data_IF_627279280579
#
_entry.id   IF_627279280579
#
_cell.length_a   1.000
_cell.length_b   1.000
_cell.length_c   1.000
_cell.angle_alpha   90.00
_cell.angle_beta   90.00
_cell.angle_gamma   90.00
#
_symmetry.space_group_name_H-M   'P 1'
#
loop_
_entity.id
_entity.type
_entity.pdbx_description
1 polymer ?
#
# COMPACT_ATOMS: atom_id res chain seq x y z
N UNK A 1 -6.13 -20.84 -6.44
CA UNK A 1 -5.22 -21.00 -5.42
C UNK A 1 -5.43 -19.42 -4.07
N UNK A 2 -5.19 -19.33 -3.37
CA UNK A 2 -5.29 -18.53 -2.16
C UNK A 2 -3.74 -18.04 -1.69
N UNK A 3 -3.03 -17.25 -1.93
CA UNK A 3 -1.98 -16.82 -1.60
C UNK A 3 -2.07 -15.87 -0.48
N UNK A 4 -0.66 -15.95 0.15
CA UNK A 4 -0.54 -15.24 1.45
C UNK A 4 0.71 -14.30 1.35
N UNK A 5 0.68 -12.81 2.07
CA UNK A 5 1.72 -12.36 1.89
C UNK A 5 1.39 -11.75 3.71
N UNK A 6 2.37 -12.20 4.52
CA UNK A 6 2.17 -11.73 5.75
C UNK A 6 3.62 -11.14 6.13
N UNK A 7 3.73 -10.66 7.31
CA UNK A 7 4.82 -9.92 8.44
C UNK A 7 5.91 -9.21 7.47
N UNK A 8 5.22 -8.73 6.68
CA UNK A 8 6.16 -7.54 5.78
C UNK A 8 6.40 -6.24 6.41
N UNK A 9 7.37 -5.73 6.18
CA UNK A 9 8.36 -4.27 7.31
C UNK A 9 9.04 -3.87 6.41
N UNK A 10 8.57 -2.69 6.20
CA UNK A 10 9.00 -1.23 5.52
C UNK A 10 9.57 -0.42 6.80
N UNK A 11 10.61 0.07 7.27
CA UNK A 11 11.21 0.55 8.53
C UNK A 11 12.47 1.26 7.76
N UNK A 12 12.52 2.71 8.43
CA UNK A 12 13.05 3.58 8.25
C UNK A 12 13.42 4.29 7.06
N UNK A 13 13.09 3.91 5.90
CA UNK A 13 12.63 4.08 4.39
C UNK A 13 13.20 5.99 4.43
N UNK A 14 14.17 6.07 3.77
CA UNK A 14 14.37 7.59 3.30
C UNK A 14 13.54 7.78 1.45
N UNK A 15 12.74 8.17 0.95
CA UNK A 15 12.16 8.41 0.15
C UNK A 15 13.07 9.95 -0.81
N UNK A 16 13.81 9.49 -2.08
CA UNK A 16 13.78 10.72 -2.74
C UNK A 16 13.23 10.92 -4.10
N UNK A 17 12.50 12.10 -4.39
CA UNK A 17 11.84 12.74 -5.33
C UNK A 17 10.84 11.37 -6.22
N UNK A 18 10.05 10.58 -5.35
CA UNK A 18 8.63 9.40 -5.99
C UNK A 18 8.29 9.97 -6.34
N UNK A 19 7.38 8.97 -7.28
CA UNK A 19 5.88 9.23 -7.72
C UNK A 19 4.96 9.09 -6.49
N UNK A 20 4.83 7.90 -6.11
CA UNK A 20 4.06 7.50 -4.75
C UNK A 20 4.93 7.33 -3.74
N UNK A 21 4.65 7.41 -2.60
CA UNK A 21 5.44 6.95 -1.27
C UNK A 21 4.93 5.44 -0.78
N UNK A 22 3.56 5.58 -0.71
CA UNK A 22 3.46 4.22 -0.45
C UNK A 22 2.14 3.26 -1.65
N UNK A 23 2.63 2.13 -2.05
CA UNK A 23 1.81 1.36 -2.85
C UNK A 23 1.38 0.16 -2.80
N UNK A 24 0.07 -0.10 -2.53
CA UNK A 24 -0.47 -1.43 -2.28
C UNK A 24 -1.19 -1.85 -3.20
N UNK A 25 -1.24 -2.65 -3.98
CA UNK A 25 -1.93 -3.17 -5.39
C UNK A 25 -2.37 -4.67 -5.11
N UNK A 26 -4.04 -4.85 -5.47
CA UNK A 26 -4.48 -5.78 -5.14
C UNK A 26 -4.76 -6.49 -6.27
N UNK A 27 -4.98 -5.57 -7.57
CA UNK A 27 -5.79 -5.78 -8.68
C UNK A 27 -4.75 -6.12 -10.26
N UNK A 28 -3.60 -6.47 -9.48
CA UNK A 28 -2.54 -6.71 -10.99
C UNK A 28 -2.95 -8.31 -11.55
N UNK A 29 -2.86 -8.24 -12.96
CA UNK A 29 -3.36 -9.34 -14.13
C UNK A 29 -2.45 -9.87 -14.87
N UNK A 30 -1.76 -10.81 -14.53
CA UNK A 30 -0.72 -11.56 -15.59
C UNK A 30 -1.20 -11.25 -16.85
N UNK A 31 -2.81 -12.05 -17.51
CA UNK A 31 -3.40 -12.29 -18.13
C UNK A 31 -3.74 -10.79 -19.11
N UNK A 32 -3.76 -9.50 -18.36
CA UNK A 32 -3.34 -8.14 -19.07
C UNK A 32 -2.31 -7.59 -18.81
N UNK A 33 -1.20 -7.96 -18.42
CA UNK A 33 -0.07 -7.13 -18.32
C UNK A 33 0.23 -6.29 -17.50
N UNK A 34 -0.61 -6.02 -16.66
CA UNK A 34 -0.56 -4.77 -15.72
C UNK A 34 -1.93 -4.87 -14.70
N UNK A 35 -2.07 -3.63 -13.55
CA UNK A 35 -3.29 -3.14 -13.16
C UNK A 35 -4.26 -2.62 -13.61
N UNK A 36 -5.31 -3.45 -13.07
CA UNK A 36 -6.62 -3.48 -13.99
C UNK A 36 -7.81 -2.23 -12.91
N UNK A 37 -7.09 -1.47 -12.20
CA UNK A 37 -8.42 -0.97 -11.39
C UNK A 37 -9.34 -1.23 -10.37
N UNK A 38 -9.19 -3.16 -11.18
CA UNK A 38 -10.32 -3.66 -9.94
C UNK A 38 -9.69 -4.83 -8.72
N UNK A 39 -9.55 -4.80 -8.09
CA UNK A 39 -9.31 -5.39 -6.65
C UNK A 39 -9.80 -6.45 -6.63
N UNK A 40 -9.86 -7.41 -7.08
CA UNK A 40 -10.12 -9.10 -7.00
C UNK A 40 -9.39 -9.78 -6.70
N UNK A 41 -8.16 -9.60 -6.43
CA UNK A 41 -7.30 -10.76 -5.70
C UNK A 41 -7.92 -11.40 -4.79
N UNK A 42 -7.77 -12.93 -4.25
CA UNK A 42 -7.93 -13.71 -3.46
C UNK A 42 -6.72 -13.99 -2.04
N UNK A 43 -5.65 -13.15 -2.32
CA UNK A 43 -4.35 -13.33 -1.89
C UNK A 43 -4.62 -12.54 -0.62
N UNK A 44 -4.42 -13.14 0.61
CA UNK A 44 -4.21 -12.64 1.91
C UNK A 44 -3.11 -11.71 2.03
N UNK A 45 -3.66 -10.35 2.42
CA UNK A 45 -2.12 -9.59 2.92
C UNK A 45 -2.40 -8.68 4.24
N UNK A 46 -1.49 -9.20 5.10
CA UNK A 46 -1.91 -9.54 6.51
C UNK A 46 -0.60 -9.18 7.12
N UNK A 47 -0.25 -7.72 8.08
CA UNK A 47 0.63 -7.80 9.17
C UNK A 47 1.84 -7.26 8.01
N UNK A 48 1.28 -6.15 7.10
CA UNK A 48 2.29 -5.03 6.81
C UNK A 48 2.57 -4.18 8.22
N UNK A 49 3.55 -3.31 8.22
CA UNK A 49 3.99 -2.50 8.81
C UNK A 49 4.86 -1.28 7.98
N UNK A 50 4.57 -0.43 7.68
CA UNK A 50 5.51 0.80 7.47
C UNK A 50 5.41 1.70 8.58
N UNK A 51 6.90 1.97 9.06
CA UNK A 51 7.71 2.92 9.89
C UNK A 51 8.90 3.78 9.67
N UNK A 52 8.59 4.68 10.30
CA UNK A 52 9.57 6.06 9.82
C UNK A 52 9.98 6.39 8.83
N UNK A 53 8.60 6.21 7.74
CA UNK A 53 8.98 7.26 6.42
C UNK A 53 9.29 8.32 6.04
N UNK A 54 10.18 8.23 6.03
CA UNK A 54 10.62 9.81 5.62
C UNK A 54 11.29 10.16 4.03
N UNK A 55 11.15 11.87 3.40
CA UNK A 55 11.46 12.26 2.39
C UNK A 55 10.85 13.04 1.18
N UNK A 56 10.58 13.06 0.29
CA UNK A 56 9.99 13.91 -0.88
C UNK A 56 8.86 12.38 -1.48
N UNK A 57 8.11 12.76 -1.89
CA UNK A 57 6.99 12.00 -3.11
C UNK A 57 5.73 12.75 -3.98
N UNK A 58 5.61 12.77 -5.01
CA UNK A 58 4.33 13.79 -5.37
C UNK A 58 2.86 13.15 -4.97
N UNK A 59 2.80 11.69 -4.90
CA UNK A 59 1.30 11.13 -3.63
C UNK A 59 2.13 10.26 -2.41
N UNK A 60 1.41 10.88 -1.62
CA UNK A 60 1.62 9.94 0.16
C UNK A 60 0.88 8.43 -0.59
N UNK A 61 -0.53 7.75 -1.14
CA UNK A 61 -0.66 6.77 -1.08
C UNK A 61 -1.52 6.53 -3.00
N UNK A 62 -1.02 5.40 -3.01
CA UNK A 62 -1.50 4.50 -3.95
C UNK A 62 -1.81 3.25 -3.87
N UNK A 63 -3.45 3.35 -3.40
CA UNK A 63 -3.92 1.73 -2.56
C UNK A 63 -4.82 1.57 -3.53
N UNK A 64 -4.97 0.62 -4.02
CA UNK A 64 -6.04 -0.40 -4.78
C UNK A 64 -6.02 -2.05 -4.31
N UNK A 65 -6.73 -2.06 -3.18
CA UNK A 65 -6.81 -3.45 -2.52
C UNK A 65 -8.25 -4.13 -2.18
N UNK A 66 -8.00 -5.24 -2.11
CA UNK A 66 -9.54 -5.80 -1.97
C UNK A 66 -10.02 -6.04 -0.32
N UNK A 67 -10.71 -5.49 0.25
CA UNK A 67 -10.79 -5.44 1.48
C UNK A 67 -11.10 -6.56 2.44
N UNK A 68 -11.48 -7.03 1.84
CA UNK A 68 -11.62 -8.78 2.33
C UNK A 68 -11.10 -9.32 2.31
N UNK A 69 -9.60 -9.07 1.83
CA UNK A 69 -8.29 -9.57 2.00
C UNK A 69 -7.15 -8.83 2.73
N UNK A 70 -7.26 -8.18 3.12
CA UNK A 70 -6.20 -7.02 3.89
C UNK A 70 -6.31 -7.22 5.31
N UNK A 71 -5.61 -7.34 6.48
CA UNK A 71 -5.59 -7.00 7.85
C UNK A 71 -4.28 -6.38 8.46
N UNK A 72 -4.58 -5.85 9.76
CA UNK A 72 -3.55 -5.92 10.12
C UNK A 72 -2.55 -4.67 9.81
N UNK A 73 -2.67 -3.85 8.84
CA UNK A 73 -1.85 -3.16 8.46
C UNK A 73 -1.41 -1.62 9.45
N UNK A 74 -0.14 -1.71 9.56
CA UNK A 74 0.13 -0.20 10.80
C UNK A 74 1.24 1.06 10.09
N UNK A 75 0.88 1.89 9.88
CA UNK A 75 1.40 2.56 9.21
C UNK A 75 1.73 3.56 10.84
N UNK A 76 2.91 4.67 10.47
CA UNK A 76 3.78 5.05 11.60
C UNK A 76 4.82 5.80 11.45
N UNK A 77 4.99 6.85 12.16
CA UNK A 77 6.02 7.64 11.78
C UNK A 77 6.32 9.13 10.46
N UNK A 78 5.11 8.44 9.34
CA UNK A 78 5.20 8.95 8.39
C UNK A 78 5.52 9.91 7.67
N UNK A 79 6.47 10.82 7.93
CA UNK A 79 6.98 12.28 7.63
C UNK A 79 7.01 12.17 6.41
N UNK A 80 6.76 11.94 5.47
CA UNK A 80 7.13 12.42 3.86
C UNK A 80 6.04 13.88 3.45
N UNK A 81 7.68 14.69 2.77
CA UNK A 81 6.51 15.81 1.81
C UNK A 81 6.02 15.49 0.70
N UNK A 82 4.77 14.93 0.63
CA UNK A 82 3.64 15.14 -0.54
C UNK A 82 2.94 16.05 -0.95
N UNK A 83 2.84 15.63 -2.06
CA UNK A 83 1.79 17.05 -2.80
C UNK A 83 0.55 16.80 -2.84
N UNK A 84 0.26 15.17 -2.98
CA UNK A 84 -1.13 14.92 -3.29
C UNK A 84 -1.02 14.16 -1.74
N UNK A 85 -2.43 13.48 -1.26
CA UNK A 85 -2.92 12.30 -0.33
C UNK A 85 -2.89 11.44 -1.34
N UNK A 86 -3.20 11.31 -2.49
CA UNK A 86 -3.48 10.06 -3.56
C UNK A 86 -4.65 9.22 -3.36
N UNK A 87 -4.59 7.71 -4.20
CA UNK A 87 -5.42 7.27 -3.74
C UNK A 87 -5.58 6.12 -2.59
N UNK A 88 -6.77 6.02 -1.75
CA UNK A 88 -7.02 4.97 -0.65
C UNK A 88 -7.93 4.12 -0.88
N UNK A 89 -8.36 2.76 -1.65
CA UNK A 89 -9.40 2.29 -1.67
C UNK A 89 -8.96 0.84 -1.39
N UNK A 90 -9.69 0.35 -0.09
CA UNK A 90 -9.36 -1.25 0.17
C UNK A 90 -8.91 -1.38 1.25
N UNK A 91 -8.10 -0.67 1.53
CA UNK A 91 -7.34 -0.59 3.07
C UNK A 91 -8.02 -1.10 3.96
N UNK A 92 -7.61 -1.96 5.04
CA UNK A 92 -7.92 -2.37 6.28
C UNK A 92 -8.39 -0.63 6.94
N UNK A 93 -9.40 -1.15 7.74
CA UNK A 93 -9.51 0.36 8.89
C UNK A 93 -8.72 0.59 9.95
N UNK A 94 -7.60 -0.13 10.42
CA UNK A 94 -6.41 0.26 11.10
C UNK A 94 -5.38 0.93 10.24
N UNK A 95 -5.78 1.06 9.27
CA UNK A 95 -4.91 2.72 8.58
C UNK A 95 -6.33 3.69 8.32
N UNK A 96 -6.64 4.41 9.36
CA UNK A 96 -7.21 5.54 8.85
C UNK A 96 -6.13 6.44 8.78
N UNK A 97 -6.67 7.93 8.17
CA UNK A 97 -5.70 9.10 7.56
C UNK A 97 -6.96 10.04 8.05
#
# INVERSE_FOLDING_TARGET
>A
MKGLVSDVQYVQNQLSNVKNAIVMHSDYSKSKGGYTGSATSQVAIQGVTISGLTGSATNLYDIVANPKTVSGWSFSGIKVSASSAGKMVGQPNSVSV
#
